data_IF_810240972506
#
_entry.id   IF_810240972506
#
_cell.length_a   1.000
_cell.length_b   1.000
_cell.length_c   1.000
_cell.angle_alpha   90.00
_cell.angle_beta   90.00
_cell.angle_gamma   90.00
#
_symmetry.space_group_name_H-M   'P 1'
#
loop_
_entity.id
_entity.type
_entity.pdbx_description
1 polymer ?
#
# COMPACT_ATOMS: atom_id res chain seq x y z
N UNK A 1 2.35 19.94 4.96
CA UNK A 1 3.84 20.64 4.42
C UNK A 1 3.65 21.67 4.56
N UNK A 2 3.26 22.56 3.95
CA UNK A 2 3.61 24.02 3.03
C UNK A 2 3.02 25.05 3.46
N UNK A 3 2.28 24.72 4.45
CA UNK A 3 1.29 25.54 5.37
C UNK A 3 0.50 26.32 4.75
N UNK A 4 -0.03 26.29 3.57
CA UNK A 4 -0.42 27.68 2.73
C UNK A 4 -2.12 26.90 2.23
N UNK A 5 -2.64 28.08 1.99
CA UNK A 5 -4.55 27.61 1.84
C UNK A 5 -4.80 26.85 0.07
N UNK A 6 -5.40 25.96 0.09
CA UNK A 6 -5.80 24.56 -1.11
C UNK A 6 -5.15 25.47 -2.49
N UNK A 7 -6.20 26.75 -2.55
CA UNK A 7 -6.16 27.48 -3.49
C UNK A 7 -4.69 27.83 -4.16
N UNK A 8 -4.01 27.98 -3.20
CA UNK A 8 -2.45 28.22 -3.45
C UNK A 8 -1.27 27.56 -3.70
N UNK A 9 -1.86 26.16 -3.44
CA UNK A 9 -1.32 24.58 -3.77
C UNK A 9 -0.97 24.28 -5.32
N UNK A 10 0.49 24.88 -5.44
CA UNK A 10 0.80 24.90 -7.10
C UNK A 10 1.37 23.01 -7.09
N UNK A 11 1.35 22.85 -8.85
CA UNK A 11 1.75 21.20 -9.02
C UNK A 11 2.67 21.15 -8.51
N UNK A 12 3.67 21.71 -8.12
CA UNK A 12 5.18 21.34 -7.64
C UNK A 12 5.27 20.99 -6.47
N UNK A 13 4.29 21.84 -5.48
CA UNK A 13 4.16 21.32 -4.23
C UNK A 13 3.20 20.46 -3.79
N UNK A 14 2.35 19.54 -5.32
CA UNK A 14 1.53 18.82 -4.88
C UNK A 14 2.34 17.66 -5.06
N UNK A 15 3.53 17.51 -6.15
CA UNK A 15 4.26 16.33 -6.21
C UNK A 15 5.36 16.07 -5.47
N UNK A 16 6.09 17.14 -4.76
CA UNK A 16 6.53 16.86 -3.49
C UNK A 16 5.83 17.05 -2.49
N UNK A 17 4.57 16.93 -1.71
CA UNK A 17 3.51 16.87 -0.99
C UNK A 17 3.66 14.62 -1.17
N UNK A 18 3.67 14.60 -2.57
CA UNK A 18 3.38 13.13 -2.22
C UNK A 18 4.91 12.37 -2.19
N UNK A 19 5.86 13.33 -2.79
CA UNK A 19 7.25 12.34 -2.83
C UNK A 19 7.52 12.09 -0.88
N UNK A 20 7.15 13.26 -0.66
CA UNK A 20 7.14 13.05 1.15
C UNK A 20 6.36 12.43 1.59
N UNK A 21 5.25 12.34 1.28
CA UNK A 21 4.10 11.56 1.92
C UNK A 21 4.56 9.61 1.91
N UNK A 22 4.62 9.75 0.27
CA UNK A 22 4.84 8.15 0.37
C UNK A 22 6.42 7.75 0.28
N UNK A 23 7.38 8.62 0.37
CA UNK A 23 8.65 8.78 0.96
C UNK A 23 9.02 7.94 2.79
N UNK A 24 7.57 8.54 3.21
CA UNK A 24 8.61 8.51 4.77
C UNK A 24 7.67 6.84 4.85
N UNK A 25 6.19 6.94 4.34
CA UNK A 25 5.44 5.32 4.37
C UNK A 25 6.08 4.56 4.02
N UNK A 26 6.70 4.45 2.77
CA UNK A 26 8.05 3.74 2.37
C UNK A 26 9.47 3.66 3.11
N UNK A 27 9.33 4.27 4.47
CA UNK A 27 10.79 4.12 5.17
C UNK A 27 12.00 5.15 4.57
N UNK A 28 11.47 5.95 3.57
CA UNK A 28 13.04 6.91 3.30
C UNK A 28 13.40 7.53 4.79
N UNK A 29 14.47 7.68 4.52
CA UNK A 29 15.46 8.76 5.48
C UNK A 29 15.82 9.99 4.73
N UNK A 30 16.10 10.65 6.27
CA UNK A 30 16.35 12.15 5.61
C UNK A 30 17.40 12.44 4.72
N UNK A 31 18.46 11.63 4.48
CA UNK A 31 19.09 11.54 3.41
C UNK A 31 18.24 11.26 1.66
N UNK A 32 17.88 9.90 1.88
CA UNK A 32 16.66 9.22 0.56
C UNK A 32 15.78 10.37 0.37
N UNK A 33 15.63 11.55 1.44
CA UNK A 33 14.41 12.11 0.79
C UNK A 33 14.92 13.36 0.69
N UNK A 34 15.75 13.74 0.96
CA UNK A 34 16.46 14.74 0.20
C UNK A 34 17.59 14.77 -1.62
N UNK A 35 17.93 13.53 -1.49
CA UNK A 35 17.74 13.36 -2.93
C UNK A 35 16.68 13.05 -4.07
N UNK A 36 15.53 13.47 -3.03
CA UNK A 36 14.31 12.86 -4.15
C UNK A 36 13.69 14.07 -4.34
N UNK A 37 13.58 15.53 -3.64
CA UNK A 37 12.97 16.79 -3.17
C UNK A 37 14.19 17.52 -3.38
N UNK A 38 13.69 18.89 -3.23
CA UNK A 38 14.72 20.37 -3.47
C UNK A 38 14.88 20.64 -1.87
N UNK A 39 14.80 19.52 -1.10
CA UNK A 39 15.09 19.99 0.47
C UNK A 39 16.35 19.56 0.58
N UNK A 40 17.07 20.05 1.91
CA UNK A 40 18.45 19.69 2.04
C UNK A 40 18.13 18.39 3.53
N UNK A 41 19.16 17.74 3.99
CA UNK A 41 18.76 17.15 4.87
C UNK A 41 18.30 17.14 6.22
N UNK A 42 18.64 18.55 6.76
CA UNK A 42 17.85 19.17 7.93
C UNK A 42 16.53 19.40 7.66
N UNK A 43 16.14 19.87 6.83
CA UNK A 43 14.90 20.03 6.26
C UNK A 43 13.95 18.77 6.09
N UNK A 44 14.43 17.73 5.24
CA UNK A 44 14.28 16.99 5.42
C UNK A 44 13.98 15.72 6.61
N UNK A 45 14.38 15.77 7.62
CA UNK A 45 14.52 15.58 8.84
C UNK A 45 13.71 15.85 9.66
N UNK A 46 13.31 17.88 9.69
CA UNK A 46 12.26 18.34 10.47
C UNK A 46 11.13 18.19 9.57
N UNK A 47 10.64 17.74 8.59
CA UNK A 47 9.62 17.25 7.55
C UNK A 47 8.91 15.64 8.38
N UNK A 48 9.75 14.81 8.40
CA UNK A 48 9.62 13.45 8.63
C UNK A 48 9.68 13.47 10.39
N UNK A 49 9.86 14.76 11.01
CA UNK A 49 9.55 14.57 12.55
C UNK A 49 8.44 15.40 13.06
N UNK A 50 8.18 16.14 12.09
CA UNK A 50 6.80 16.65 12.28
C UNK A 50 5.67 15.78 11.70
N UNK A 51 5.84 15.31 10.55
CA UNK A 51 5.09 13.84 9.93
C UNK A 51 4.60 12.70 11.02
N UNK A 52 5.99 12.50 12.08
CA UNK A 52 5.89 11.18 12.57
C UNK A 52 4.70 12.03 14.39
N UNK A 53 5.07 13.07 14.08
CA UNK A 53 4.14 14.07 15.23
C UNK A 53 3.13 14.44 14.98
N UNK A 54 1.91 14.37 13.52
CA UNK A 54 0.91 14.19 13.28
C UNK A 54 0.22 12.70 13.18
N UNK A 55 1.36 12.05 12.95
CA UNK A 55 0.44 10.28 12.61
C UNK A 55 1.40 9.94 13.38
N UNK A 56 1.54 9.98 14.96
CA UNK A 56 2.20 9.07 16.00
C UNK A 56 2.14 7.60 15.58
N UNK A 57 0.42 7.01 15.48
CA UNK A 57 0.39 5.98 15.35
C UNK A 57 0.69 5.49 13.98
N UNK A 58 1.08 5.51 13.11
CA UNK A 58 2.14 5.41 11.59
C UNK A 58 3.21 5.32 12.48
N UNK A 59 4.23 6.19 12.92
CA UNK A 59 5.10 5.43 13.77
C UNK A 59 5.48 4.33 14.46
N UNK A 60 4.26 4.17 15.47
CA UNK A 60 4.33 3.15 16.50
C UNK A 60 4.05 1.78 15.54
N UNK A 61 3.07 1.90 14.30
CA UNK A 61 2.64 0.66 13.51
C UNK A 61 4.50 0.40 13.05
N UNK A 62 5.00 1.48 12.47
CA UNK A 62 6.32 1.21 11.72
C UNK A 62 7.12 0.12 12.81
N UNK A 63 7.41 0.49 14.04
CA UNK A 63 7.91 0.71 14.61
C UNK A 63 7.82 -1.13 15.32
N UNK A 64 6.72 -1.36 15.82
CA UNK A 64 6.02 -2.69 15.84
C UNK A 64 6.06 -3.50 15.04
N UNK A 65 5.90 -3.55 13.77
CA UNK A 65 6.18 -4.41 12.74
C UNK A 65 7.51 -4.72 12.44
N UNK A 66 8.89 -4.14 12.42
CA UNK A 66 10.15 -4.44 12.90
C UNK A 66 10.34 -4.77 13.77
N UNK A 67 10.11 -4.74 14.70
CA UNK A 67 10.26 -5.20 16.20
C UNK A 67 9.86 -6.95 15.79
N UNK A 68 8.32 -7.06 15.54
CA UNK A 68 7.65 -8.44 15.16
C UNK A 68 8.27 -9.39 14.24
N UNK A 69 9.25 -8.61 13.42
CA UNK A 69 10.06 -9.54 12.33
C UNK A 69 11.47 -9.61 12.78
N UNK A 70 11.71 -8.83 13.59
CA UNK A 70 12.65 -9.42 14.08
C UNK A 70 12.73 -10.48 14.94
N UNK A 71 11.66 -10.46 16.13
CA UNK A 71 11.50 -11.45 16.92
C UNK A 71 11.30 -12.84 16.30
N UNK A 72 10.66 -12.95 14.80
CA UNK A 72 9.67 -14.15 14.43
C UNK A 72 10.46 -14.10 12.80
N UNK A 73 11.28 -13.62 12.45
CA UNK A 73 11.51 -13.51 11.22
C UNK A 73 10.89 -13.23 9.52
N UNK A 74 9.57 -12.95 9.62
CA UNK A 74 8.40 -12.73 9.15
C UNK A 74 7.51 -11.55 9.69
N UNK A 75 6.42 -11.54 8.30
CA UNK A 75 5.26 -10.50 8.99
C UNK A 75 4.86 -10.64 7.88
N UNK A 76 2.93 -10.15 8.42
CA UNK A 76 2.07 -11.05 8.24
C UNK A 76 1.15 -10.56 7.21
N UNK A 77 0.46 -10.84 6.39
CA UNK A 77 -0.92 -9.87 6.06
C UNK A 77 -2.08 -9.95 6.51
N UNK A 78 -2.93 -9.29 6.58
CA UNK A 78 -4.69 -9.29 7.33
C UNK A 78 -5.41 -10.82 7.15
N UNK A 79 -4.54 -11.65 6.79
CA UNK A 79 -5.09 -12.76 5.78
C UNK A 79 -4.04 -13.83 6.24
N UNK A 80 -3.24 -13.86 7.28
CA UNK A 80 -2.18 -14.78 7.61
C UNK A 80 -0.88 -15.28 6.69
N UNK A 81 -1.07 -14.45 5.56
CA UNK A 81 -0.06 -14.86 4.09
C UNK A 81 0.95 -14.02 5.03
N UNK A 82 2.08 -15.14 5.04
CA UNK A 82 3.83 -14.75 5.56
C UNK A 82 4.82 -14.50 4.59
N UNK A 83 5.13 -13.48 4.84
CA UNK A 83 6.46 -12.75 4.44
C UNK A 83 7.93 -12.72 5.11
N UNK A 84 8.81 -13.73 4.92
CA UNK A 84 10.05 -14.07 5.12
C UNK A 84 10.73 -13.22 5.57
N UNK A 85 11.82 -12.44 6.35
CA UNK A 85 12.63 -11.13 6.07
C UNK A 85 14.40 -12.09 6.59
N UNK A 86 14.66 -12.55 5.72
CA UNK A 86 16.08 -13.15 5.87
C UNK A 86 17.48 -12.34 6.56
N UNK A 87 16.88 -10.98 6.11
CA UNK A 87 17.95 -10.03 6.41
C UNK A 87 17.64 -9.18 7.46
N UNK A 88 16.52 -9.29 8.23
CA UNK A 88 15.70 -8.59 9.56
C UNK A 88 16.59 -8.04 10.88
N UNK A 89 17.65 -9.05 10.82
CA UNK A 89 18.57 -9.14 11.56
C UNK A 89 20.16 -8.98 11.25
N UNK A 90 20.75 -8.76 10.04
CA UNK A 90 21.35 -8.71 9.17
C UNK A 90 22.70 -7.48 9.59
N UNK A 91 23.85 -8.05 10.18
CA UNK A 91 24.54 -7.04 10.18
C UNK A 91 24.92 -6.03 9.40
N UNK A 92 25.15 -6.64 8.27
CA UNK A 92 24.98 -5.34 6.63
C UNK A 92 23.83 -4.28 6.93
N UNK A 93 24.21 -3.12 7.23
CA UNK A 93 23.13 -2.06 7.45
C UNK A 93 22.35 -2.07 6.26
N UNK A 94 22.97 -1.94 5.18
CA UNK A 94 22.03 -2.22 3.62
C UNK A 94 20.95 -2.76 3.68
N UNK A 95 21.23 -4.53 4.12
CA UNK A 95 20.39 -5.79 3.91
C UNK A 95 19.04 -5.09 4.94
N UNK A 96 20.13 -4.95 6.05
CA UNK A 96 19.04 -4.31 7.23
C UNK A 96 18.05 -3.21 6.75
N UNK A 97 18.17 -2.54 6.41
CA UNK A 97 17.26 -1.09 6.22
C UNK A 97 16.46 -1.85 5.06
N UNK A 98 16.86 -2.59 4.20
CA UNK A 98 15.92 -3.20 3.31
C UNK A 98 14.91 -3.74 3.57
N UNK A 99 15.38 -5.32 4.51
CA UNK A 99 14.47 -5.94 5.23
C UNK A 99 13.50 -4.49 6.24
N UNK A 100 13.98 -4.17 7.18
CA UNK A 100 12.94 -2.98 7.86
C UNK A 100 11.94 -2.67 6.82
N UNK A 101 12.33 -1.86 6.06
CA UNK A 101 11.22 -1.36 4.51
C UNK A 101 10.24 -2.67 4.09
N UNK A 102 10.87 -3.42 4.03
CA UNK A 102 9.93 -4.27 3.53
C UNK A 102 9.11 -4.97 4.57
N UNK A 103 9.22 -5.49 5.92
CA UNK A 103 8.77 -5.31 7.33
C UNK A 103 7.78 -4.19 7.68
N UNK A 104 7.58 -3.25 7.07
CA UNK A 104 6.33 -2.01 6.91
C UNK A 104 5.69 -2.22 5.97
N UNK A 105 6.33 -2.47 4.73
CA UNK A 105 5.65 -2.29 3.65
C UNK A 105 4.61 -3.48 2.81
N UNK A 106 4.92 -4.88 3.44
CA UNK A 106 4.46 -5.94 3.62
C UNK A 106 2.96 -6.31 3.63
N UNK A 107 3.06 -6.41 4.51
CA UNK A 107 1.79 -6.33 5.35
C UNK A 107 0.65 -5.40 4.81
N UNK A 108 0.96 -4.40 4.47
CA UNK A 108 -0.01 -3.18 3.81
C UNK A 108 -0.23 -4.07 1.97
N UNK A 109 0.75 -3.73 1.40
CA UNK A 109 0.59 -4.05 -0.01
C UNK A 109 0.38 -6.07 -0.50
N UNK A 110 0.94 -6.31 0.58
CA UNK A 110 0.27 -7.80 0.59
C UNK A 110 -1.05 -8.47 0.89
N UNK A 111 -1.65 -7.31 2.07
CA UNK A 111 -3.22 -7.43 2.24
C UNK A 111 -4.02 -7.19 1.03
N UNK A 112 -3.64 -5.97 0.49
CA UNK A 112 -4.25 -5.33 -0.99
C UNK A 112 -4.75 -6.34 -1.76
N UNK A 113 -3.57 -7.02 -1.53
CA UNK A 113 -3.38 -7.71 -3.15
C UNK A 113 -3.70 -9.03 -2.70
N UNK A 114 -4.00 -9.70 -1.32
CA UNK A 114 -4.94 -10.51 -0.97
C UNK A 114 -6.56 -10.10 -1.11
N UNK A 115 -7.08 -9.19 -0.40
CA UNK A 115 -8.50 -8.31 -0.61
C UNK A 115 -8.62 -8.53 -2.47
N UNK A 116 -8.18 -8.51 -3.38
CA UNK A 116 -8.49 -8.08 -4.72
C UNK A 116 -8.39 -9.35 -5.06
N UNK A 117 -7.65 -10.15 -4.61
CA UNK A 117 -7.73 -11.69 -4.87
C UNK A 117 -9.13 -13.00 -4.62
N UNK A 118 -9.08 -12.33 -3.46
CA UNK A 118 -10.99 -12.93 -2.59
C UNK A 118 -11.74 -11.99 -3.74
N UNK A 119 -11.63 -11.14 -3.96
CA UNK A 119 -13.13 -10.39 -4.75
C UNK A 119 -13.22 -11.04 -5.68
N UNK A 120 -11.78 -11.08 -7.09
CA UNK A 120 -11.53 -12.25 -8.07
C UNK A 120 -12.12 -13.39 -7.83
N UNK A 121 -12.20 -14.20 -6.84
CA UNK A 121 -12.22 -15.46 -6.68
C UNK A 121 -14.13 -15.11 -6.42
N UNK A 122 -14.55 -14.54 -5.69
CA UNK A 122 -16.07 -14.12 -5.40
C UNK A 122 -16.68 -14.50 -6.84
N UNK A 123 -16.61 -12.86 -7.10
CA UNK A 123 -16.91 -12.38 -8.45
C UNK A 123 -17.20 -13.70 -9.55
N UNK A 124 -15.90 -14.61 -9.86
CA UNK A 124 -15.68 -15.68 -10.56
C UNK A 124 -16.76 -16.67 -10.08
N UNK A 125 -17.24 -16.95 -8.77
CA UNK A 125 -17.32 -18.52 -8.58
C UNK A 125 -19.17 -17.45 -8.72
N UNK A 126 -19.66 -16.23 -8.55
CA UNK A 126 -20.46 -16.12 -8.80
C UNK A 126 -21.50 -15.62 -9.99
N UNK A 127 -20.66 -15.18 -11.11
CA UNK A 127 -20.63 -15.63 -12.54
C UNK A 127 -20.82 -16.64 -13.10
N UNK A 128 -19.84 -17.71 -12.58
CA UNK A 128 -20.13 -19.22 -13.03
C UNK A 128 -21.44 -19.66 -12.52
N UNK A 129 -22.23 -19.24 -11.47
CA UNK A 129 -23.59 -19.82 -10.61
C UNK A 129 -24.51 -19.48 -11.95
N UNK A 130 -24.45 -17.80 -11.84
CA UNK A 130 -25.70 -17.07 -12.65
C UNK A 130 -25.48 -17.59 -14.12
N UNK A 131 -24.32 -18.33 -14.24
CA UNK A 131 -23.96 -18.67 -16.29
C UNK A 131 -24.03 -17.20 -16.75
N UNK A 132 -23.07 -16.20 -16.44
CA UNK A 132 -22.88 -14.86 -17.62
C UNK A 132 -22.10 -15.36 -18.33
N UNK A 133 -21.85 -15.02 -19.40
CA UNK A 133 -20.99 -15.17 -20.58
C UNK A 133 -19.69 -14.15 -20.52
N UNK A 134 -19.91 -12.98 -19.66
CA UNK A 134 -19.09 -12.01 -19.84
C UNK A 134 -18.18 -12.87 -19.18
N UNK A 135 -16.77 -11.99 -19.11
CA UNK A 135 -15.51 -12.84 -18.56
C UNK A 135 -14.73 -11.75 -18.11
N UNK A 136 -14.24 -11.97 -16.78
CA UNK A 136 -12.88 -11.08 -15.99
C UNK A 136 -11.91 -11.25 -16.99
N UNK A 137 -11.00 -10.63 -17.41
CA UNK A 137 -9.61 -9.87 -18.49
C UNK A 137 -8.47 -10.36 -17.77
N UNK A 138 -8.47 -8.83 -17.04
CA UNK A 138 -6.99 -8.33 -16.23
C UNK A 138 -7.28 -7.72 -15.25
N UNK A 139 -6.13 -8.29 -14.34
CA UNK A 139 -5.91 -7.06 -13.39
C UNK A 139 -5.10 -6.60 -13.29
N UNK A 140 -5.26 -5.45 -13.32
CA UNK A 140 -4.32 -3.81 -13.33
C UNK A 140 -4.09 -3.15 -11.82
N UNK A 141 -3.09 -3.54 -11.04
CA UNK A 141 -3.17 -3.26 -10.35
C UNK A 141 -4.20 -3.29 -9.12
N UNK A 142 -5.05 -2.22 -8.55
CA UNK A 142 -6.42 -2.36 -7.83
C UNK A 142 -7.27 -2.21 -8.76
N UNK A 143 -7.64 -2.45 -10.48
CA UNK A 143 -8.29 -2.31 -10.91
C UNK A 143 -8.64 -3.52 -11.84
N UNK A 144 -9.88 -4.24 -11.91
CA UNK A 144 -10.36 -5.62 -12.66
C UNK A 144 -10.94 -5.41 -14.12
N UNK A 145 -10.55 -5.87 -15.28
CA UNK A 145 -11.35 -5.59 -16.23
C UNK A 145 -11.90 -6.28 -16.81
N UNK A 146 -12.90 -6.39 -16.96
CA UNK A 146 -14.03 -7.50 -17.76
C UNK A 146 -14.17 -7.02 -19.45
N UNK A 147 -14.68 -8.61 -19.91
CA UNK A 147 -15.32 -8.20 -21.17
C UNK A 147 -16.66 -8.18 -21.29
N UNK A 148 -17.21 -7.64 -21.50
CA UNK A 148 -18.77 -7.20 -20.92
C UNK A 148 -20.04 -7.62 -21.95
N UNK A 149 -20.68 -8.39 -22.17
CA UNK A 149 -21.69 -8.94 -22.89
C UNK A 149 -23.18 -7.61 -22.41
N UNK A 150 -23.45 -6.72 -23.34
CA UNK A 150 -24.51 -6.01 -23.14
C UNK A 150 -25.43 -6.14 -22.21
N UNK A 151 -26.25 -7.58 -22.74
CA UNK A 151 -27.22 -8.00 -21.74
C UNK A 151 -26.85 -8.18 -20.65
N UNK A 152 -25.74 -8.15 -20.35
CA UNK A 152 -25.43 -8.35 -18.38
C UNK A 152 -24.77 -7.67 -18.03
N UNK A 153 -24.47 -6.20 -18.60
CA UNK A 153 -24.02 -5.64 -17.99
C UNK A 153 -24.57 -4.79 -16.76
N UNK A 154 -25.56 -5.02 -16.34
CA UNK A 154 -26.14 -4.13 -15.46
C UNK A 154 -25.83 -4.99 -13.91
N UNK A 155 -26.33 -6.52 -14.31
CA UNK A 155 -26.37 -7.51 -13.48
C UNK A 155 -24.40 -7.62 -12.91
N UNK A 156 -23.58 -7.64 -13.49
CA UNK A 156 -22.58 -7.65 -13.42
C UNK A 156 -21.48 -6.83 -12.60
N UNK A 157 -22.08 -4.96 -13.42
CA UNK A 157 -22.18 -3.94 -12.12
C UNK A 157 -22.16 -4.23 -10.82
N UNK A 158 -23.61 -4.65 -10.56
CA UNK A 158 -24.45 -4.80 -9.40
C UNK A 158 -23.46 -6.00 -8.76
N UNK A 159 -23.13 -7.07 -9.43
CA UNK A 159 -22.08 -8.28 -8.53
C UNK A 159 -20.60 -7.86 -8.29
N UNK A 160 -19.74 -7.22 -8.73
CA UNK A 160 -18.60 -6.75 -9.11
C UNK A 160 -18.87 -5.80 -7.85
N UNK A 161 -19.25 -4.47 -7.88
CA UNK A 161 -19.52 -3.21 -6.36
C UNK A 161 -19.74 -4.17 -5.45
N UNK A 162 -21.13 -5.22 -5.20
CA UNK A 162 -20.89 -6.45 -4.14
C UNK A 162 -19.73 -6.62 -3.58
N UNK A 163 -19.05 -7.36 -4.74
CA UNK A 163 -17.96 -8.61 -3.94
C UNK A 163 -16.71 -7.62 -3.57
N UNK A 164 -16.51 -6.24 -4.19
CA UNK A 164 -15.35 -5.83 -4.15
C UNK A 164 -15.60 -4.93 -2.96
N UNK A 165 -16.63 -4.23 -2.79
CA UNK A 165 -16.69 -3.57 -1.53
C UNK A 165 -16.95 -4.51 -0.29
N UNK A 166 -17.37 -5.41 -0.74
CA UNK A 166 -17.22 -6.97 0.60
C UNK A 166 -16.34 -7.55 1.02
N UNK A 167 -14.80 -7.56 -0.07
CA UNK A 167 -14.05 -8.37 -0.77
C UNK A 167 -14.06 -9.58 1.04
N UNK A 168 -13.64 -8.46 2.09
CA UNK A 168 -13.32 -9.14 3.51
C UNK A 168 -14.37 -9.13 4.51
N UNK A 169 -15.12 -9.39 3.96
CA UNK A 169 -16.28 -9.96 4.90
C UNK A 169 -16.81 -11.10 4.83
#
# INVERSE_FOLDING_TARGET
IFKVPLQSVTSEMRSNAKTVNFGIIYGVSAFGLSQQTNLNRKESAIIIDAYFEEYSKLKDYMSSNIAFARDNGYVETILGRRRYLHDINSRNALLRSHAERNAINAPIQGSAADIIKLAMIKINKEMSLQKLESKLILQVHDELIFDVIESEKLILIELIKKYMENANK
#
